data_IF_342177998427
#
_entry.id   IF_342177998427
#
_cell.length_a   1.000
_cell.length_b   1.000
_cell.length_c   1.000
_cell.angle_alpha   90.00
_cell.angle_beta   90.00
_cell.angle_gamma   90.00
#
_symmetry.space_group_name_H-M   'P 1'
#
loop_
_entity.id
_entity.type
_entity.pdbx_description
1 polymer ?
#
# COMPACT_ATOMS: atom_id res chain seq x y z
N UNK A 1 -27.64 -3.59 2.61
CA UNK A 1 -26.90 -3.95 3.98
C UNK A 1 -26.13 -2.95 4.37
N UNK A 2 -26.63 -2.52 5.12
CA UNK A 2 -25.67 -1.14 6.35
C UNK A 2 -25.28 -1.69 7.85
N UNK A 3 -25.12 -2.98 8.39
CA UNK A 3 -25.74 -3.37 9.63
C UNK A 3 -24.27 -2.96 10.63
N UNK A 4 -23.23 -3.43 10.35
CA UNK A 4 -21.94 -2.77 11.36
C UNK A 4 -21.30 -1.72 11.59
N UNK A 5 -21.56 -1.06 10.38
CA UNK A 5 -20.89 0.32 10.71
C UNK A 5 -22.21 1.22 11.88
N UNK A 6 -23.57 0.79 11.54
CA UNK A 6 -24.36 1.64 12.28
C UNK A 6 -24.47 1.29 13.41
N UNK A 7 -24.03 -0.24 13.98
CA UNK A 7 -24.15 -1.19 15.20
C UNK A 7 -23.07 -0.25 16.29
N UNK A 8 -21.89 -0.46 15.60
CA UNK A 8 -20.65 0.56 16.08
C UNK A 8 -20.90 2.25 16.52
N UNK A 9 -21.59 3.03 16.27
CA UNK A 9 -21.76 3.91 16.83
C UNK A 9 -23.40 4.12 17.00
N UNK A 10 -24.02 3.23 17.10
CA UNK A 10 -25.46 3.35 17.63
C UNK A 10 -25.18 2.78 19.30
N UNK A 11 -24.42 2.47 19.55
CA UNK A 11 -24.32 2.62 21.11
C UNK A 11 -23.02 2.64 21.59
N UNK A 12 -22.61 3.27 22.90
CA UNK A 12 -21.58 3.50 23.62
C UNK A 12 -20.38 2.16 23.02
N UNK A 13 -19.63 2.49 21.80
CA UNK A 13 -18.84 0.68 21.69
C UNK A 13 -17.28 1.29 22.77
N UNK A 14 -17.12 0.07 23.22
CA UNK A 14 -15.14 0.34 23.76
C UNK A 14 -14.17 -0.20 23.03
N UNK A 15 -15.01 -1.25 21.85
CA UNK A 15 -13.59 -2.15 21.23
C UNK A 15 -13.07 -0.51 20.49
N UNK A 16 -11.14 -1.30 20.98
CA UNK A 16 -10.20 -0.90 20.30
C UNK A 16 -9.48 -1.31 19.40
N UNK A 17 -9.50 -2.41 19.43
CA UNK A 17 -9.29 -3.79 18.21
C UNK A 17 -10.24 -4.20 17.76
N UNK A 18 -10.15 -4.62 16.50
CA UNK A 18 -10.87 -5.30 15.43
C UNK A 18 -10.09 -5.92 14.57
N UNK A 19 -10.47 -7.24 14.58
CA UNK A 19 -9.61 -8.15 14.25
C UNK A 19 -10.76 -9.16 13.40
N UNK A 20 -10.73 -9.16 11.84
CA UNK A 20 -10.83 -9.64 11.13
C UNK A 20 -10.49 -10.87 9.73
N UNK A 21 -9.00 -10.75 10.16
CA UNK A 21 -8.83 -11.42 9.65
C UNK A 21 -8.99 -12.88 9.04
N UNK A 22 -8.62 -13.79 7.70
CA UNK A 22 -8.43 -14.95 7.68
C UNK A 22 -10.47 -14.80 7.10
N UNK A 23 -11.17 -14.38 6.70
CA UNK A 23 -12.77 -14.98 7.05
C UNK A 23 -13.20 -14.30 5.55
N UNK A 24 -12.50 -14.71 4.54
CA UNK A 24 -12.80 -14.41 3.33
C UNK A 24 -13.59 -13.19 2.87
N UNK A 25 -13.80 -12.18 2.92
CA UNK A 25 -14.47 -11.01 3.53
C UNK A 25 -15.01 -11.04 1.59
N UNK A 26 -13.99 -11.10 0.89
CA UNK A 26 -14.01 -10.35 -0.23
C UNK A 26 -14.72 -9.42 -0.41
N UNK A 27 -14.25 -8.38 -1.43
CA UNK A 27 -14.64 -6.88 -1.93
C UNK A 27 -16.04 -6.70 -0.83
N UNK A 28 -17.57 -7.67 -1.07
CA UNK A 28 -18.42 -7.09 -0.55
C UNK A 28 -18.15 -7.01 1.19
N UNK A 29 -17.53 -7.88 1.57
CA UNK A 29 -17.10 -7.66 2.99
C UNK A 29 -16.04 -6.45 3.19
N UNK A 30 -15.51 -6.01 2.33
CA UNK A 30 -14.53 -4.48 2.58
C UNK A 30 -15.61 -3.99 2.17
N UNK A 31 -16.64 -3.92 1.39
CA UNK A 31 -17.68 -2.30 1.39
C UNK A 31 -17.77 -2.30 2.38
N UNK A 32 -18.90 -3.30 3.30
CA UNK A 32 -19.03 -3.15 4.58
C UNK A 32 -18.03 -2.58 5.33
N UNK A 33 -16.80 -3.14 5.75
CA UNK A 33 -16.41 -2.28 6.37
C UNK A 33 -15.27 -1.22 6.19
N UNK A 34 -15.80 -0.70 4.73
CA UNK A 34 -15.41 0.81 4.44
C UNK A 34 -15.85 1.67 5.12
N UNK A 35 -17.39 1.19 5.40
CA UNK A 35 -18.76 1.92 6.18
C UNK A 35 -18.37 2.43 7.39
N UNK A 36 -17.90 0.80 8.17
CA UNK A 36 -17.76 1.25 9.33
C UNK A 36 -16.19 2.06 9.67
N UNK A 37 -15.33 1.88 9.22
CA UNK A 37 -13.92 3.09 8.79
C UNK A 37 -14.19 4.17 8.73
N UNK A 38 -15.32 4.42 7.94
CA UNK A 38 -15.88 5.63 7.70
C UNK A 38 -16.68 6.39 8.47
N UNK A 39 -17.33 5.64 9.30
CA UNK A 39 -18.11 6.12 10.15
C UNK A 39 -17.24 6.75 11.66
N UNK A 40 -15.96 6.24 11.68
CA UNK A 40 -14.79 6.63 12.53
C UNK A 40 -15.53 6.24 13.93
N UNK A 41 -15.91 5.26 14.24
CA UNK A 41 -16.49 4.76 15.68
C UNK A 41 -15.34 5.36 16.84
N UNK A 42 -15.39 6.34 17.95
CA UNK A 42 -14.08 7.04 18.59
C UNK A 42 -13.20 6.08 19.48
N UNK A 43 -13.81 4.82 19.60
CA UNK A 43 -13.00 3.68 20.37
C UNK A 43 -12.40 3.06 19.65
N UNK A 44 -12.23 3.08 17.99
CA UNK A 44 -11.61 2.04 17.35
C UNK A 44 -10.33 2.78 16.80
N UNK A 45 -9.17 1.71 17.32
CA UNK A 45 -8.08 2.27 17.29
C UNK A 45 -7.37 1.79 15.99
N UNK A 46 -7.25 0.04 16.17
CA UNK A 46 -6.91 -0.76 15.63
C UNK A 46 -7.63 -1.64 15.07
N UNK A 47 -7.49 -1.53 13.22
CA UNK A 47 -7.72 -2.82 12.58
C UNK A 47 -7.27 -3.51 11.61
N UNK A 48 -7.83 -5.23 12.09
CA UNK A 48 -6.96 -5.87 11.27
C UNK A 48 -7.94 -6.80 10.32
N UNK A 49 -7.37 -6.54 8.67
CA UNK A 49 -8.15 -7.00 8.01
C UNK A 49 -7.48 -8.15 7.09
N UNK A 50 -6.24 -8.07 7.59
CA UNK A 50 -5.58 -9.04 6.64
C UNK A 50 -6.05 -10.37 5.68
N UNK A 51 -5.54 -11.27 4.76
CA UNK A 51 -6.22 -12.40 4.08
C UNK A 51 -7.56 -12.46 4.13
N UNK A 52 -7.76 -11.73 3.42
CA UNK A 52 -9.62 -11.84 3.25
C UNK A 52 -10.49 -12.07 1.51
N UNK A 53 -9.22 -12.46 0.92
CA UNK A 53 -9.15 -12.23 -0.75
C UNK A 53 -10.10 -10.98 -1.19
N UNK A 54 -9.22 -9.72 -0.42
CA UNK A 54 -10.29 -8.30 -1.18
C UNK A 54 -9.09 -7.98 -2.37
N UNK A 55 -9.90 -7.77 -3.14
CA UNK A 55 -9.37 -7.32 -4.73
C UNK A 55 -9.28 -5.73 -4.76
N UNK A 56 -8.59 -5.60 -5.66
CA UNK A 56 -8.45 -3.81 -5.72
C UNK A 56 -9.51 -3.07 -6.38
N UNK A 57 -11.06 -3.40 -6.34
CA UNK A 57 -12.20 -2.95 -6.05
C UNK A 57 -12.80 -2.73 -4.02
N UNK A 58 -12.19 -3.55 -3.48
CA UNK A 58 -12.73 -3.41 -2.49
C UNK A 58 -11.48 -2.87 -1.71
N UNK A 59 -10.17 -2.84 -2.05
CA UNK A 59 -8.65 -2.76 -1.64
C UNK A 59 -9.35 -0.81 -2.10
N UNK A 60 -9.92 -0.62 -2.78
CA UNK A 60 -9.96 1.25 -3.01
C UNK A 60 -11.18 1.32 -2.05
N UNK A 61 -12.24 0.91 -2.20
CA UNK A 61 -13.46 1.39 -0.85
C UNK A 61 -13.09 1.72 0.54
N UNK A 62 -11.84 0.96 0.84
CA UNK A 62 -11.18 0.63 2.01
C UNK A 62 -9.98 1.80 2.52
N UNK A 63 -9.68 1.99 0.97
CA UNK A 63 -8.70 3.30 1.13
C UNK A 63 -9.46 4.87 1.35
N UNK A 64 -10.54 4.76 0.21
CA UNK A 64 -11.25 5.92 0.44
C UNK A 64 -12.08 6.25 1.73
N UNK A 65 -12.15 5.26 2.95
CA UNK A 65 -13.11 4.94 3.52
C UNK A 65 -11.58 5.60 4.68
N UNK A 66 -10.48 5.53 4.85
CA UNK A 66 -9.44 5.62 6.05
C UNK A 66 -9.03 6.63 5.51
N UNK A 67 -9.80 7.65 3.98
CA UNK A 67 -9.43 8.88 3.94
C UNK A 67 -10.36 9.91 5.00
N UNK A 68 -11.50 9.39 5.40
CA UNK A 68 -12.33 9.85 6.00
C UNK A 68 -12.09 9.30 7.81
N UNK A 69 -11.75 8.61 7.98
CA UNK A 69 -11.30 8.01 9.21
C UNK A 69 -9.93 9.11 10.17
N UNK A 70 -10.65 9.36 11.19
CA UNK A 70 -9.83 10.37 11.77
C UNK A 70 -9.15 9.76 13.67
N UNK A 71 -9.15 8.08 13.80
CA UNK A 71 -9.19 7.83 15.00
C UNK A 71 -8.49 6.24 14.87
N UNK A 72 -8.30 5.59 13.50
CA UNK A 72 -7.46 4.33 13.25
C UNK A 72 -5.58 4.82 13.42
N UNK A 73 -5.48 4.26 14.31
CA UNK A 73 -3.63 4.53 14.18
C UNK A 73 -3.08 3.08 13.61
N UNK A 74 -3.15 2.09 13.64
CA UNK A 74 -3.18 0.67 13.02
C UNK A 74 -3.88 0.20 12.08
N UNK A 75 -3.55 -0.11 10.57
CA UNK A 75 -4.24 -0.71 9.92
C UNK A 75 -3.86 -1.86 9.47
N UNK A 76 -3.98 -3.33 9.50
CA UNK A 76 -3.31 -4.05 8.29
C UNK A 76 -4.40 -5.00 7.66
N UNK A 77 -3.71 -4.75 6.36
CA UNK A 77 -4.23 -5.27 4.86
C UNK A 77 -4.13 -6.03 4.54
N UNK A 78 -2.34 -6.65 4.79
CA UNK A 78 -1.79 -7.38 4.69
C UNK A 78 -2.55 -9.15 3.62
N UNK A 79 -2.06 -9.22 3.08
CA UNK A 79 -2.25 -10.82 2.53
C UNK A 79 -3.43 -10.90 1.78
N UNK A 80 -3.87 -9.35 0.90
CA UNK A 80 -5.41 -9.17 -0.09
C UNK A 80 -4.45 -8.93 -1.31
N UNK A 81 -5.37 -8.72 -2.40
CA UNK A 81 -4.52 -8.45 -3.68
C UNK A 81 -5.21 -6.69 -4.64
N UNK A 82 -4.63 -6.09 -4.32
CA UNK A 82 -4.52 -4.51 -4.52
C UNK A 82 -3.84 -4.42 -5.78
N UNK A 83 -4.25 -3.18 -6.15
CA UNK A 83 -3.77 -2.87 -7.90
C UNK A 83 -3.74 -1.64 -7.68
N UNK A 84 -3.46 -0.75 -9.12
CA UNK A 84 -3.63 0.50 -9.28
C UNK A 84 -4.59 1.47 -8.67
N UNK A 85 -5.85 0.63 -8.61
CA UNK A 85 -7.26 1.92 -7.91
C UNK A 85 -6.88 1.77 -6.65
N UNK A 86 -6.43 0.62 -5.94
CA UNK A 86 -5.91 1.00 -4.53
C UNK A 86 -4.72 1.87 -3.86
N UNK A 87 -3.93 2.05 -5.36
CA UNK A 87 -2.73 2.94 -4.78
C UNK A 87 -3.07 4.25 -4.94
N UNK A 88 -3.81 4.63 -6.03
CA UNK A 88 -4.38 6.11 -6.20
C UNK A 88 -5.31 6.22 -5.03
N UNK A 89 -6.66 5.55 -4.45
CA UNK A 89 -6.92 5.80 -3.70
C UNK A 89 -6.19 6.23 -2.17
N UNK A 90 -4.98 5.08 -1.90
CA UNK A 90 -4.42 5.47 -0.75
C UNK A 90 -3.10 6.73 -0.94
N UNK A 91 -3.30 7.38 -1.70
CA UNK A 91 -2.54 8.43 -2.21
C UNK A 91 -2.97 9.52 -0.43
N UNK A 92 -4.57 9.94 -1.00
CA UNK A 92 -4.50 11.26 -0.36
C UNK A 92 -4.70 10.99 1.44
N UNK A 93 -5.28 9.33 1.48
CA UNK A 93 -5.13 8.73 2.80
C UNK A 93 -3.48 8.81 3.79
N UNK A 94 -2.47 8.54 2.90
CA UNK A 94 -1.18 8.75 3.96
C UNK A 94 -0.79 10.10 3.71
N UNK A 95 -0.24 10.42 2.51
CA UNK A 95 -0.15 12.56 2.21
C UNK A 95 -1.12 13.27 3.80
N UNK A 96 -1.60 13.09 3.95
CA UNK A 96 -2.50 13.69 4.68
C UNK A 96 -2.81 12.99 6.39
N UNK A 97 -2.43 11.66 6.63
CA UNK A 97 -2.17 11.12 7.48
C UNK A 97 -1.43 11.87 8.88
N UNK A 98 -2.60 12.31 9.96
CA UNK A 98 -2.02 12.98 11.14
C UNK A 98 -1.96 12.16 12.46
N UNK A 99 -3.10 10.97 12.18
CA UNK A 99 -3.26 10.07 13.11
C UNK A 99 -3.26 8.29 12.91
N UNK A 100 -3.34 8.44 11.50
CA UNK A 100 -2.98 6.87 11.24
C UNK A 100 -1.28 6.43 11.39
N UNK A 101 -0.51 5.66 12.09
CA UNK A 101 0.66 5.36 12.37
C UNK A 101 1.44 4.32 11.51
N UNK A 102 0.27 3.78 11.21
CA UNK A 102 0.85 2.32 10.30
C UNK A 102 -0.20 1.68 9.40
N UNK A 103 0.21 1.61 8.36
CA UNK A 103 -0.49 1.10 7.55
C UNK A 103 0.22 -0.52 6.64
N UNK A 104 0.25 -1.65 7.14
CA UNK A 104 0.55 -2.95 6.79
C UNK A 104 0.12 -3.11 5.26
N UNK A 105 0.43 -3.27 4.29
CA UNK A 105 -0.07 -3.69 2.70
C UNK A 105 1.55 -4.83 2.00
N UNK A 106 1.85 -5.70 3.06
CA UNK A 106 2.46 -6.97 2.70
C UNK A 106 1.74 -7.79 2.09
N UNK A 107 2.48 -8.51 1.00
CA UNK A 107 1.94 -9.47 -0.13
C UNK A 107 0.37 -8.69 -0.29
N UNK A 108 0.23 -7.56 -0.73
CA UNK A 108 -1.24 -6.79 -1.13
C UNK A 108 -0.42 -6.59 -2.41
N UNK A 109 0.76 -6.38 -2.90
CA UNK A 109 1.10 -5.41 -4.15
C UNK A 109 1.80 -6.75 -5.59
N UNK A 110 1.27 -6.94 -6.48
CA UNK A 110 1.78 -8.28 -7.59
C UNK A 110 2.84 -7.85 -8.05
N UNK A 111 3.15 -6.23 -8.25
CA UNK A 111 3.96 -5.87 -9.34
C UNK A 111 5.25 -4.91 -8.46
N UNK A 112 5.94 -4.82 -8.64
CA UNK A 112 7.05 -3.72 -7.97
C UNK A 112 6.94 -2.59 -7.94
N UNK A 113 6.44 -1.86 -9.44
CA UNK A 113 6.04 -0.67 -10.04
C UNK A 113 4.92 0.03 -8.28
N UNK A 114 4.25 -0.77 -8.35
CA UNK A 114 3.02 -0.49 -7.36
C UNK A 114 3.29 -0.09 -6.00
N UNK A 115 4.81 -1.21 -5.59
CA UNK A 115 5.48 -0.68 -4.72
C UNK A 115 6.47 0.18 -4.26
N UNK A 116 6.50 0.36 -5.62
CA UNK A 116 7.83 1.70 -5.50
C UNK A 116 6.73 2.99 -5.53
N UNK A 117 5.78 2.75 -6.26
CA UNK A 117 4.42 3.86 -6.32
C UNK A 117 4.20 4.57 -4.59
N UNK A 118 3.33 3.11 -4.37
CA UNK A 118 3.23 3.51 -2.35
C UNK A 118 4.13 4.18 -1.83
N UNK A 119 5.56 3.41 -1.93
CA UNK A 119 6.27 3.77 -1.28
C UNK A 119 6.78 5.34 -1.46
N UNK A 120 6.51 5.35 -2.96
CA UNK A 120 7.07 6.81 -3.10
C UNK A 120 6.00 8.16 -2.25
N UNK A 121 4.65 7.71 -2.06
CA UNK A 121 3.81 8.36 -1.70
C UNK A 121 3.79 8.33 -0.03
N UNK A 122 4.53 7.39 0.57
CA UNK A 122 4.58 7.18 1.97
C UNK A 122 6.11 7.79 2.26
N UNK A 123 7.04 8.64 1.79
CA UNK A 123 8.15 9.45 1.81
C UNK A 123 7.24 10.64 2.21
N UNK A 124 6.42 11.11 1.56
CA UNK A 124 5.66 12.69 1.24
C UNK A 124 5.47 13.03 3.03
N UNK A 125 4.92 11.65 3.68
CA UNK A 125 4.65 12.02 5.14
C UNK A 125 5.23 10.86 6.00
N UNK A 126 6.52 11.48 6.48
CA UNK A 126 7.29 10.91 7.28
C UNK A 126 6.68 10.17 8.76
N UNK A 127 5.19 10.73 9.26
CA UNK A 127 4.54 10.57 10.01
C UNK A 127 3.57 9.63 9.98
N UNK A 128 3.86 8.74 8.84
CA UNK A 128 3.21 7.26 8.52
C UNK A 128 3.95 6.12 8.27
N UNK A 129 4.25 4.97 8.70
CA UNK A 129 5.25 3.74 8.88
C UNK A 129 3.69 2.78 7.49
N UNK A 130 4.50 3.04 6.51
CA UNK A 130 3.73 1.76 5.18
C UNK A 130 4.52 0.84 5.01
N UNK A 131 4.18 -0.46 5.51
CA UNK A 131 4.98 -1.52 4.94
C UNK A 131 4.29 -2.48 4.23
N UNK A 132 5.78 -2.59 2.97
CA UNK A 132 5.22 -3.69 1.61
C UNK A 132 5.67 -4.61 1.84
N UNK A 133 7.06 -4.79 2.90
CA UNK A 133 7.29 -6.38 2.89
C UNK A 133 8.44 -6.30 2.04
N UNK A 134 9.16 -4.98 1.40
CA UNK A 134 10.34 -5.06 0.79
C UNK A 134 11.22 -5.37 1.61
N UNK A 135 11.88 -6.16 1.36
CA UNK A 135 13.02 -6.88 2.43
C UNK A 135 13.78 -5.91 2.04
N UNK A 136 15.65 -6.06 3.23
CA UNK A 136 16.77 -5.09 2.59
C UNK A 136 17.10 -6.06 1.37
N UNK A 137 17.13 -7.20 1.68
CA UNK A 137 17.43 -7.90 0.28
C UNK A 137 16.83 -7.61 -1.46
N UNK A 138 15.37 -7.30 -1.11
CA UNK A 138 15.01 -7.08 -2.28
C UNK A 138 15.20 -5.73 -2.58
N UNK A 139 15.71 -4.64 -2.14
CA UNK A 139 16.11 -2.89 -1.79
C UNK A 139 17.42 -3.55 -2.39
N UNK A 140 18.29 -4.42 -2.02
CA UNK A 140 19.78 -4.55 -2.66
C UNK A 140 19.71 -4.91 -3.88
N UNK A 141 19.13 -6.50 -4.11
CA UNK A 141 18.48 -6.83 -5.36
C UNK A 141 18.31 -5.80 -6.52
N UNK A 142 17.26 -4.95 -6.46
CA UNK A 142 16.94 -3.87 -7.27
C UNK A 142 17.75 -2.66 -7.70
N UNK A 143 18.52 -1.93 -6.34
CA UNK A 143 19.78 -1.62 -6.25
C UNK A 143 20.84 -2.41 -7.60
N UNK A 144 21.40 -3.41 -7.43
CA UNK A 144 22.26 -4.30 -7.53
C UNK A 144 21.33 -4.33 -9.11
N UNK A 145 20.58 -4.34 -9.58
CA UNK A 145 19.91 -4.42 -10.60
C UNK A 145 20.07 -3.05 -11.73
N UNK A 146 20.20 -1.79 -11.03
CA UNK A 146 20.22 -0.86 -11.35
C UNK A 146 21.50 -0.51 -12.10
N UNK A 147 22.39 -0.62 -11.30
CA UNK A 147 23.94 -0.91 -11.20
C UNK A 147 24.79 -1.29 -12.30
N UNK A 148 23.98 -2.79 -12.61
CA UNK A 148 24.74 -3.46 -13.68
C UNK A 148 23.91 -2.92 -14.75
N UNK A 149 22.90 -2.65 -14.97
CA UNK A 149 22.34 -2.05 -16.28
C UNK A 149 23.09 -0.92 -16.76
N UNK A 150 23.68 0.00 -15.59
CA UNK A 150 24.40 1.02 -15.86
C UNK A 150 25.61 1.12 -16.77
N UNK A 151 26.12 -0.17 -15.91
CA UNK A 151 27.43 -0.56 -16.11
C UNK A 151 27.47 -1.46 -17.84
N UNK A 152 26.59 -1.92 -18.29
CA UNK A 152 26.34 -2.61 -19.42
C UNK A 152 25.69 -1.37 -20.50
N UNK A 153 25.29 -0.14 -20.42
CA UNK A 153 24.85 0.89 -20.90
C UNK A 153 26.45 1.83 -21.47
N UNK A 154 27.55 2.06 -20.22
CA UNK A 154 28.66 2.37 -20.51
C UNK A 154 29.56 1.41 -21.13
N UNK A 155 29.82 0.32 -20.99
CA UNK A 155 30.65 -0.75 -21.90
C UNK A 155 30.55 -0.61 -23.78
N UNK A 156 28.67 -0.46 -23.28
CA UNK A 156 28.27 0.06 -25.11
C UNK A 156 28.56 1.17 -25.54
N UNK A 157 28.84 2.06 -24.83
CA UNK A 157 28.93 3.43 -25.88
C UNK A 157 30.54 3.40 -25.98
N UNK A 158 31.41 2.79 -25.04
CA UNK A 158 32.46 2.62 -25.24
C UNK A 158 33.25 1.95 -26.84
N UNK A 159 32.48 1.07 -26.65
CA UNK A 159 32.46 -0.39 -28.02
C UNK A 159 32.33 0.66 -29.03
N UNK A 160 30.96 1.39 -29.37
CA UNK A 160 30.59 2.29 -30.29
C UNK A 160 31.49 3.05 -30.33
N UNK A 161 32.06 3.73 -29.28
CA UNK A 161 33.07 4.78 -29.40
C UNK A 161 34.29 4.37 -30.67
N UNK A 162 34.82 2.94 -29.83
CA UNK A 162 36.24 2.79 -30.29
C UNK A 162 36.01 2.26 -31.95
N UNK A 163 34.71 1.59 -32.17
CA UNK A 163 34.18 1.30 -33.57
C UNK A 163 34.02 2.53 -34.61
N UNK A 164 33.84 3.57 -34.02
CA UNK A 164 33.89 4.91 -35.00
C UNK A 164 34.95 5.79 -35.17
N UNK A 165 36.02 5.12 -33.84
CA UNK A 165 37.17 5.66 -34.27
C UNK A 165 38.72 4.92 -35.18
N UNK A 166 37.96 3.86 -35.49
CA UNK A 166 38.62 3.00 -36.55
C UNK A 166 38.31 2.94 -37.74
N UNK A 167 37.20 3.21 -38.07
CA UNK A 167 36.33 3.82 -39.14
C UNK A 167 36.47 5.11 -39.99
N UNK A 168 37.32 5.98 -39.24
CA UNK A 168 37.58 7.57 -39.77
C UNK A 168 39.13 6.98 -39.78
N UNK A 169 40.00 5.91 -39.51
CA UNK A 169 41.22 6.02 -40.06
C UNK A 169 41.35 4.97 -41.16
N UNK A 170 40.70 4.67 -41.55
CA UNK A 170 40.15 4.54 -42.96
C UNK A 170 39.97 4.84 -44.19
#
# INVERSE_FOLDING_TARGET
MQLLGQRFIAAKNIVRYLNVSNNMLGDEGAEEMAQLIASSPESLTKLNISANDITDKGGAALAHALGKNNNLIIVNFSENTFGPKTIDALSEPIRNAKVLKMLDVRKCLPTTELKQQIMSISNENPGIRVDTGVSDEDIFGEMMGKITEHMQKILEDEEKGRNKKKKKKD
#
